data_IF_646458963859
#
_entry.id   IF_646458963859
#
_cell.length_a   1.000
_cell.length_b   1.000
_cell.length_c   1.000
_cell.angle_alpha   90.00
_cell.angle_beta   90.00
_cell.angle_gamma   90.00
#
_symmetry.space_group_name_H-M   'P 1'
#
loop_
_entity.id
_entity.type
_entity.pdbx_description
1 polymer ?
#
# COMPACT_ATOMS: atom_id res chain seq x y z
N UNK A 1 9.65 3.66 9.44
CA UNK A 1 8.16 2.58 9.04
C UNK A 1 6.74 3.49 8.90
N UNK A 2 6.02 3.64 8.17
CA UNK A 2 4.54 4.46 7.90
C UNK A 2 3.41 3.42 7.92
N UNK A 3 2.41 3.78 8.31
CA UNK A 3 1.13 3.03 8.66
C UNK A 3 -0.11 3.73 7.90
N UNK A 4 -0.41 3.07 7.31
CA UNK A 4 -1.74 3.52 6.66
C UNK A 4 -3.43 2.31 6.56
N UNK A 5 -4.44 2.69 6.72
CA UNK A 5 -5.57 2.22 6.53
C UNK A 5 -6.02 2.41 5.33
N UNK A 6 -6.68 1.03 4.82
CA UNK A 6 -7.54 0.86 3.68
C UNK A 6 -8.95 0.94 3.48
N UNK A 7 -9.28 1.38 4.75
CA UNK A 7 -11.15 1.58 4.93
C UNK A 7 -11.98 2.55 4.11
N UNK A 8 -11.45 3.53 3.50
CA UNK A 8 -11.98 4.65 2.92
C UNK A 8 -11.42 4.75 1.66
N UNK A 9 -12.72 4.98 0.61
CA UNK A 9 -12.09 4.33 -1.34
C UNK A 9 -11.30 5.98 -1.18
N UNK A 10 -11.41 7.43 -0.50
CA UNK A 10 -10.73 8.58 -1.08
C UNK A 10 -9.25 8.41 -0.40
N UNK A 11 -9.03 7.88 0.51
CA UNK A 11 -7.71 7.57 1.44
C UNK A 11 -7.14 5.97 1.36
N UNK A 12 -7.20 5.42 0.31
CA UNK A 12 -6.87 4.06 0.42
C UNK A 12 -5.52 3.48 0.19
N UNK A 13 -5.18 2.71 1.23
CA UNK A 13 -3.80 2.45 0.85
C UNK A 13 -2.97 1.81 -0.22
N UNK A 14 -4.19 0.73 -0.58
CA UNK A 14 -4.14 -0.06 -1.55
C UNK A 14 -4.01 0.61 -2.96
N UNK A 15 -4.40 1.85 -3.37
CA UNK A 15 -3.65 2.74 -4.35
C UNK A 15 -2.55 2.28 -4.73
N UNK A 16 -1.59 3.02 -3.62
CA UNK A 16 -0.07 2.98 -3.66
C UNK A 16 0.79 1.56 -3.75
N UNK A 17 -0.03 0.13 -2.74
CA UNK A 17 0.44 -1.02 -3.42
C UNK A 17 0.55 -1.47 -4.59
N UNK A 18 2.12 -2.24 -4.38
CA UNK A 18 2.52 -2.59 -5.98
C UNK A 18 1.70 -4.21 -6.33
N UNK A 19 1.40 -3.80 -7.35
CA UNK A 19 0.63 -5.40 -7.73
C UNK A 19 1.72 -6.51 -7.91
N UNK A 20 2.44 -7.40 -6.56
CA UNK A 20 3.13 -7.99 -6.42
C UNK A 20 2.64 -9.03 -5.62
N UNK A 21 2.62 -10.28 -5.67
CA UNK A 21 1.88 -11.19 -5.05
C UNK A 21 3.29 -12.64 -5.21
N UNK A 22 2.91 -13.13 -4.04
CA UNK A 22 3.84 -14.84 -3.93
C UNK A 22 3.49 -15.78 -5.31
N UNK A 23 4.30 -16.38 -5.39
CA UNK A 23 4.52 -17.27 -6.26
C UNK A 23 3.23 -18.06 -6.52
N UNK A 24 3.42 -18.98 -4.82
CA UNK A 24 2.95 -19.82 -4.80
C UNK A 24 0.86 -19.75 -4.55
N UNK A 25 0.99 -19.00 -3.27
CA UNK A 25 -0.69 -18.49 -3.26
C UNK A 25 -0.57 -17.47 -4.17
N UNK A 26 -0.57 -16.33 -4.60
CA UNK A 26 -0.53 -15.53 -4.97
C UNK A 26 -1.41 -14.67 -4.07
N UNK A 27 -0.74 -14.63 -2.88
CA UNK A 27 -0.98 -13.84 -1.59
C UNK A 27 -0.90 -12.24 -2.00
N UNK A 28 -0.90 -11.10 -1.59
CA UNK A 28 -0.47 -9.49 -2.23
C UNK A 28 0.78 -9.39 -1.09
N UNK A 29 1.30 -8.59 -1.73
CA UNK A 29 2.57 -7.60 -0.82
C UNK A 29 1.61 -6.39 -0.26
N UNK A 30 0.66 -6.68 1.01
CA UNK A 30 0.49 -5.70 1.91
C UNK A 30 1.18 -5.03 2.39
N UNK A 31 2.12 -5.51 3.12
CA UNK A 31 2.92 -4.77 3.86
C UNK A 31 4.26 -4.26 3.74
N UNK A 32 4.67 -4.09 2.26
CA UNK A 32 5.61 -3.53 2.16
C UNK A 32 5.35 -2.76 0.99
N UNK A 33 5.74 -1.61 0.81
CA UNK A 33 5.61 -0.59 -0.43
C UNK A 33 6.71 0.37 -0.02
N UNK A 34 7.26 0.98 -1.03
CA UNK A 34 7.93 2.18 -0.76
C UNK A 34 7.21 3.46 -0.86
N UNK A 35 7.48 4.56 -0.43
CA UNK A 35 6.16 5.61 -0.74
C UNK A 35 7.37 6.39 -0.27
N UNK A 36 7.38 7.88 -0.94
CA UNK A 36 7.60 9.04 -0.81
C UNK A 36 6.37 10.14 -0.02
N UNK A 37 6.65 10.86 1.27
CA UNK A 37 6.09 11.44 2.37
C UNK A 37 6.63 12.89 1.90
N UNK A 38 4.81 13.73 1.25
CA UNK A 38 5.35 15.00 1.13
C UNK A 38 4.33 16.06 2.21
N UNK A 39 5.04 16.64 2.69
CA UNK A 39 3.84 17.87 3.43
C UNK A 39 3.05 18.16 2.85
N UNK A 40 1.51 18.69 2.87
CA UNK A 40 0.53 19.33 1.84
C UNK A 40 0.95 20.79 2.25
N UNK A 41 0.73 21.42 1.66
CA UNK A 41 1.17 23.19 1.89
C UNK A 41 -0.80 23.42 1.97
#
# INVERSE_FOLDING_TARGET
MVWMAFHFREGNANWLTNPAFDPVTQTAEYKACAVNLEKKV
#
